data_IF_018421392197
#
_entry.id   IF_018421392197
#
_cell.length_a   1.000
_cell.length_b   1.000
_cell.length_c   1.000
_cell.angle_alpha   90.00
_cell.angle_beta   90.00
_cell.angle_gamma   90.00
#
_symmetry.space_group_name_H-M   'P 1'
#
loop_
_entity.id
_entity.type
_entity.pdbx_description
1 polymer ?
#
# COMPACT_ATOMS: atom_id res chain seq x y z
N UNK A 1 -27.90 -11.15 -12.83
CA UNK A 1 -26.30 -11.56 -13.42
C UNK A 1 -26.02 -10.75 -13.98
N UNK A 2 -25.74 -9.28 -13.56
CA UNK A 2 -24.63 -8.08 -13.89
C UNK A 2 -23.79 -7.88 -12.86
N UNK A 3 -23.28 -7.92 -11.73
CA UNK A 3 -22.72 -7.59 -10.88
C UNK A 3 -21.57 -8.22 -10.87
N UNK A 4 -20.95 -9.42 -11.33
CA UNK A 4 -19.73 -10.22 -11.35
C UNK A 4 -18.46 -10.04 -12.36
N UNK A 5 -19.36 -9.05 -13.06
CA UNK A 5 -18.18 -9.38 -14.25
C UNK A 5 -17.39 -7.77 -14.03
N UNK A 6 -17.88 -7.09 -13.50
CA UNK A 6 -16.80 -5.82 -13.25
C UNK A 6 -16.00 -5.59 -12.65
N UNK A 7 -15.69 -6.77 -11.26
CA UNK A 7 -14.55 -6.83 -10.35
C UNK A 7 -13.21 -7.73 -11.60
N UNK A 8 -13.79 -8.66 -12.31
CA UNK A 8 -13.01 -9.81 -12.78
C UNK A 8 -12.00 -8.92 -13.62
N UNK A 9 -12.80 -8.37 -14.89
CA UNK A 9 -12.55 -7.32 -15.81
C UNK A 9 -11.24 -6.61 -15.48
N UNK A 10 -11.55 -5.74 -15.16
CA UNK A 10 -11.24 -4.52 -14.32
C UNK A 10 -9.66 -4.34 -13.32
N UNK A 11 -9.81 -5.76 -12.28
CA UNK A 11 -9.45 -5.60 -11.11
C UNK A 11 -7.96 -6.77 -11.59
N UNK A 12 -8.17 -8.05 -11.61
CA UNK A 12 -7.97 -8.93 -12.28
C UNK A 12 -6.96 -9.56 -11.37
N UNK A 13 -7.24 -9.33 -10.31
CA UNK A 13 -6.43 -10.09 -9.29
C UNK A 13 -5.38 -9.14 -8.86
N UNK A 14 -5.26 -7.28 -9.15
CA UNK A 14 -4.84 -6.79 -9.06
C UNK A 14 -5.65 -5.49 -8.09
N UNK A 15 -4.38 -5.01 -6.47
CA UNK A 15 -5.28 -4.37 -5.63
C UNK A 15 -6.13 -2.86 -6.24
N UNK A 16 -7.19 -2.49 -5.93
CA UNK A 16 -7.62 -2.05 -5.98
C UNK A 16 -6.94 -0.26 -6.37
N UNK A 17 -6.12 -0.31 -5.34
CA UNK A 17 -5.14 0.79 -5.49
C UNK A 17 -3.66 0.76 -6.50
N UNK A 18 -3.37 -0.49 -6.76
CA UNK A 18 -2.93 -0.19 -8.00
C UNK A 18 -3.19 -0.07 -9.66
N UNK A 19 -4.68 -0.90 -9.78
CA UNK A 19 -5.00 -0.50 -11.00
C UNK A 19 -5.16 0.76 -11.63
N UNK A 20 -4.52 1.07 -12.82
CA UNK A 20 -4.19 2.11 -13.67
C UNK A 20 -5.70 2.12 -14.83
N UNK A 21 -5.95 3.42 -14.89
CA UNK A 21 -7.08 3.48 -15.45
C UNK A 21 -7.32 3.49 -17.07
N UNK A 22 -7.34 2.32 -17.51
CA UNK A 22 -7.55 2.15 -19.36
C UNK A 22 -8.26 3.43 -19.97
N UNK A 23 -7.68 3.67 -21.31
CA UNK A 23 -8.60 4.67 -22.15
C UNK A 23 -9.91 4.35 -22.68
N UNK A 24 -9.79 2.80 -22.61
CA UNK A 24 -11.13 2.22 -23.05
C UNK A 24 -12.40 1.75 -21.72
N UNK A 25 -11.86 2.40 -20.43
CA UNK A 25 -12.24 2.08 -19.19
C UNK A 25 -13.71 2.75 -18.96
N UNK A 26 -14.47 1.87 -18.63
CA UNK A 26 -16.42 2.45 -18.80
C UNK A 26 -16.18 3.32 -17.60
N UNK A 27 -17.12 4.86 -18.49
CA UNK A 27 -17.19 5.92 -17.15
C UNK A 27 -17.76 5.74 -16.10
N UNK A 28 -17.96 4.69 -15.99
CA UNK A 28 -18.22 4.08 -13.92
C UNK A 28 -17.07 3.51 -13.60
N UNK A 29 -16.14 3.34 -13.75
CA UNK A 29 -14.63 2.79 -13.34
C UNK A 29 -14.07 4.04 -13.63
N UNK A 30 -14.44 4.84 -13.91
CA UNK A 30 -13.28 6.11 -13.94
C UNK A 30 -13.91 6.92 -12.70
N UNK A 31 -14.81 7.13 -12.91
CA UNK A 31 -16.02 8.19 -11.82
C UNK A 31 -15.20 7.20 -10.43
N UNK A 32 -15.35 5.65 -10.17
CA UNK A 32 -14.89 5.13 -8.93
C UNK A 32 -13.72 5.13 -9.43
N UNK A 33 -12.74 5.13 -9.93
CA UNK A 33 -10.88 5.48 -9.37
C UNK A 33 -10.73 6.74 -8.88
N UNK A 34 -11.58 7.82 -9.56
CA UNK A 34 -11.55 8.88 -9.24
C UNK A 34 -12.39 8.98 -7.76
N UNK A 35 -13.12 8.54 -7.37
CA UNK A 35 -13.33 8.42 -5.76
C UNK A 35 -12.57 8.09 -5.09
N UNK A 36 -12.18 6.92 -5.59
CA UNK A 36 -10.43 5.83 -4.84
C UNK A 36 -9.57 6.71 -4.68
N UNK A 37 -9.13 7.86 -5.49
CA UNK A 37 -8.21 9.03 -5.07
C UNK A 37 -8.60 9.73 -4.12
N UNK A 38 -9.96 10.22 -3.87
CA UNK A 38 -10.17 11.37 -3.22
C UNK A 38 -10.51 10.62 -1.80
N UNK A 39 -10.70 9.39 -1.64
CA UNK A 39 -11.05 8.71 -0.24
C UNK A 39 -10.05 8.22 0.64
N UNK A 40 -8.53 7.90 -0.30
CA UNK A 40 -7.49 7.12 -0.41
C UNK A 40 -6.98 7.30 1.21
N UNK A 41 -6.47 9.33 1.01
CA UNK A 41 -5.74 10.19 1.99
C UNK A 41 -7.46 9.93 3.56
N UNK A 42 -8.66 9.79 3.58
CA UNK A 42 -9.50 9.44 4.39
C UNK A 42 -9.00 8.23 5.22
N UNK A 43 -8.96 6.81 4.39
CA UNK A 43 -8.71 5.65 4.78
C UNK A 43 -7.63 5.39 5.72
N UNK A 44 -6.46 6.26 4.66
CA UNK A 44 -5.39 7.00 5.88
C UNK A 44 -5.66 6.79 7.85
N UNK A 45 -6.79 7.84 7.71
CA UNK A 45 -6.62 8.46 9.30
C UNK A 45 -7.80 7.31 9.86
N UNK A 46 -8.10 6.87 9.45
CA UNK A 46 -8.83 5.85 9.72
C UNK A 46 -8.36 3.48 10.08
N UNK A 47 -7.31 3.81 9.26
CA UNK A 47 -6.38 3.04 9.27
C UNK A 47 -5.83 2.62 10.43
N UNK A 48 -6.08 3.19 11.84
CA UNK A 48 -5.47 2.82 13.07
C UNK A 48 -5.40 0.82 13.77
N UNK A 49 -5.65 0.50 12.77
CA UNK A 49 -5.71 -0.76 12.68
C UNK A 49 -4.17 -1.40 12.03
N UNK A 50 -2.99 -1.75 11.91
CA UNK A 50 -1.93 -2.22 11.50
C UNK A 50 -2.20 -3.71 11.19
N UNK A 51 -2.97 -3.94 11.95
CA UNK A 51 -3.13 -5.87 11.03
C UNK A 51 -3.95 -6.12 9.92
N UNK A 52 -4.46 -5.32 9.28
CA UNK A 52 -5.68 -5.09 8.14
C UNK A 52 -4.95 -4.57 7.25
N UNK A 53 -4.07 -3.49 7.12
CA UNK A 53 -3.16 -2.44 6.35
C UNK A 53 -2.12 -3.09 5.25
N UNK A 54 -2.44 -3.34 4.26
CA UNK A 54 -1.39 -3.93 3.49
C UNK A 54 0.29 -2.73 3.44
N UNK A 55 1.37 -3.22 3.97
CA UNK A 55 2.41 -2.28 3.77
C UNK A 55 3.05 -2.05 2.38
N UNK A 56 2.99 -2.49 1.26
CA UNK A 56 2.99 -1.92 0.23
C UNK A 56 2.07 -1.26 -0.83
N UNK A 57 0.77 -1.69 -0.66
CA UNK A 57 -0.74 -1.18 -1.11
C UNK A 57 -0.56 0.44 -1.02
N UNK A 58 -1.46 0.05 0.76
CA UNK A 58 -2.01 0.79 1.77
C UNK A 58 -1.01 2.04 1.86
N UNK A 59 -1.77 3.18 2.30
CA UNK A 59 -1.12 4.57 2.99
C UNK A 59 -0.77 4.18 4.10
N UNK A 60 -0.05 3.93 4.47
CA UNK A 60 0.50 3.56 6.29
C UNK A 60 2.06 4.86 7.26
N UNK A 61 2.73 4.94 5.59
CA UNK A 61 3.17 6.69 6.17
C UNK A 61 2.83 7.78 5.22
N UNK A 62 3.57 8.81 5.86
CA UNK A 62 3.57 10.47 4.98
C UNK A 62 3.68 10.26 3.62
N UNK A 63 4.80 9.29 3.56
CA UNK A 63 5.64 9.44 2.61
C UNK A 63 4.70 8.48 1.40
N UNK A 64 4.03 7.71 1.98
CA UNK A 64 2.86 6.76 1.00
C UNK A 64 2.87 5.57 0.75
N UNK A 65 2.24 4.98 -0.05
CA UNK A 65 2.56 3.53 -0.32
C UNK A 65 3.72 3.00 -0.81
N UNK A 66 4.62 1.95 -0.22
CA UNK A 66 5.99 1.33 -0.77
C UNK A 66 6.08 0.65 -1.83
N UNK A 67 4.70 0.72 -2.39
CA UNK A 67 4.59 0.12 -3.94
C UNK A 67 5.17 1.31 -4.94
N UNK A 68 5.50 2.37 -4.65
CA UNK A 68 5.72 3.31 -5.39
C UNK A 68 7.39 3.33 -5.51
N UNK A 69 8.06 3.21 -4.48
CA UNK A 69 9.52 2.96 -4.28
C UNK A 69 10.12 1.57 -4.79
N UNK A 70 9.32 0.45 -4.37
CA UNK A 70 9.39 -1.23 -4.09
C UNK A 70 8.82 -1.90 -5.08
N UNK A 71 9.35 -2.64 -6.08
CA UNK A 71 8.30 -3.30 -7.04
C UNK A 71 7.99 -5.12 -6.44
N UNK A 72 7.30 -5.43 -7.20
CA UNK A 72 6.68 -6.59 -6.97
C UNK A 72 7.98 -7.78 -7.14
N UNK A 73 8.71 -7.23 -7.71
CA UNK A 73 10.04 -8.33 -7.97
C UNK A 73 11.12 -7.91 -7.38
N UNK A 74 11.63 -6.66 -6.44
CA UNK A 74 12.08 -6.73 -5.18
C UNK A 74 11.27 -7.41 -4.14
N UNK A 75 9.99 -7.24 -3.64
CA UNK A 75 9.04 -7.97 -2.74
C UNK A 75 9.99 -9.69 -3.02
N UNK A 76 9.43 -9.83 -4.09
CA UNK A 76 9.65 -11.46 -4.70
C UNK A 76 11.52 -11.78 -4.24
N UNK A 77 11.84 -11.32 -4.50
CA UNK A 77 13.37 -11.56 -4.22
C UNK A 77 13.75 -11.09 -2.77
N UNK A 78 13.22 -10.27 -2.22
CA UNK A 78 13.44 -10.52 -0.44
C UNK A 78 12.99 -11.16 0.09
N UNK A 79 12.04 -12.82 -0.40
CA UNK A 79 11.21 -13.60 0.30
C UNK A 79 10.04 -12.62 0.78
N UNK A 80 9.61 -11.79 0.68
CA UNK A 80 8.42 -11.32 1.16
C UNK A 80 7.00 -11.65 0.75
N UNK A 81 6.29 -11.63 1.22
CA UNK A 81 4.42 -11.85 0.75
C UNK A 81 4.20 -10.25 0.42
N UNK A 82 3.32 -10.82 -0.90
CA UNK A 82 2.87 -9.45 -1.88
C UNK A 82 1.67 -9.12 -0.78
N UNK A 83 0.92 -10.04 0.27
CA UNK A 83 -0.05 -9.48 0.96
C UNK A 83 0.35 -9.10 2.40
N UNK A 84 1.34 -8.99 2.51
CA UNK A 84 2.12 -8.49 4.02
C UNK A 84 1.29 -7.26 4.30
N UNK A 85 1.10 -7.44 5.82
CA UNK A 85 0.57 -6.54 6.26
C UNK A 85 1.86 -5.21 7.39
N UNK A 86 1.10 -4.34 7.62
CA UNK A 86 1.73 -3.19 8.56
C UNK A 86 2.63 -3.94 9.78
N UNK A 87 1.65 -4.55 10.18
CA UNK A 87 1.99 -5.20 11.35
C UNK A 87 2.76 -6.81 11.38
N UNK A 88 2.74 -7.12 10.17
CA UNK A 88 3.76 -8.55 9.85
C UNK A 88 5.03 -7.80 9.81
N UNK A 89 5.23 -6.81 9.46
CA UNK A 89 6.99 -6.22 8.86
C UNK A 89 7.58 -4.89 10.09
N UNK A 90 6.27 -4.97 10.74
CA UNK A 90 6.80 -3.64 12.36
C UNK A 90 6.93 -4.69 13.15
N UNK A 91 8.58 -4.66 13.71
CA UNK A 91 9.00 -5.10 14.96
C UNK A 91 9.55 -3.97 15.77
N UNK A 92 9.10 -4.50 17.40
CA UNK A 92 9.18 -2.99 18.21
C UNK A 92 9.03 -1.35 17.98
N UNK A 93 7.82 -1.55 17.09
CA UNK A 93 7.42 -0.51 16.58
C UNK A 93 8.03 -0.02 15.63
N UNK A 94 9.48 -0.51 14.91
CA UNK A 94 9.84 0.24 13.38
C UNK A 94 9.81 -1.01 12.45
N UNK A 95 9.37 -0.55 11.37
CA UNK A 95 9.21 -1.37 10.32
C UNK A 95 10.38 -1.75 9.55
N UNK A 96 10.90 -3.23 9.58
CA UNK A 96 12.17 -4.01 9.01
C UNK A 96 11.82 -4.18 7.80
N UNK A 97 12.38 -3.65 6.45
CA UNK A 97 13.13 -3.70 5.39
C UNK A 97 14.10 -4.06 5.63
N UNK A 98 14.19 -4.92 4.03
CA UNK A 98 15.65 -5.05 3.69
C UNK A 98 16.82 -4.40 3.49
N UNK A 99 17.78 -4.34 4.44
CA UNK A 99 18.94 -3.45 4.50
C UNK A 99 19.59 -2.93 3.37
N UNK A 100 19.63 -3.81 2.21
CA UNK A 100 19.70 -3.47 0.76
C UNK A 100 18.87 -2.74 -0.25
N UNK A 101 17.79 -2.68 0.79
CA UNK A 101 16.66 -1.59 -0.11
C UNK A 101 16.93 -0.49 0.33
N UNK A 102 16.81 -0.39 1.63
CA UNK A 102 17.43 0.75 2.62
C UNK A 102 18.58 1.78 1.82
N UNK A 103 19.28 0.81 1.46
CA UNK A 103 20.46 1.43 0.78
C UNK A 103 20.21 2.22 -0.70
N UNK A 104 19.50 1.39 -1.38
CA UNK A 104 18.98 1.72 -3.20
C UNK A 104 18.12 2.83 -2.80
N UNK A 105 17.54 2.87 -1.60
CA UNK A 105 16.23 4.18 -1.93
C UNK A 105 16.12 4.79 -0.37
N UNK A 106 17.20 6.03 -0.53
CA UNK A 106 16.55 6.86 0.77
C UNK A 106 15.82 7.31 1.22
N UNK A 107 14.58 7.22 0.52
CA UNK A 107 13.31 7.34 0.87
C UNK A 107 12.88 6.46 1.40
N UNK A 108 13.05 5.25 1.37
CA UNK A 108 13.09 4.23 2.93
C UNK A 108 13.34 4.42 3.87
N UNK A 109 14.84 5.00 4.40
CA UNK A 109 15.13 5.37 5.89
C UNK A 109 14.40 6.59 6.06
N UNK A 110 13.75 7.13 5.37
CA UNK A 110 12.58 8.29 5.82
C UNK A 110 11.81 7.00 6.73
N UNK A 111 10.97 6.50 5.90
CA UNK A 111 9.78 5.78 6.40
C UNK A 111 10.06 4.58 7.98
N UNK A 112 11.11 4.27 7.73
CA UNK A 112 11.83 3.01 8.82
C UNK A 112 11.29 4.26 10.29
N UNK A 113 12.53 5.15 9.95
CA UNK A 113 12.75 5.84 11.47
C UNK A 113 11.53 6.05 11.69
N UNK A 114 10.32 6.86 10.91
CA UNK A 114 9.01 7.40 11.09
C UNK A 114 8.27 6.39 12.04
N UNK A 115 8.31 5.39 11.99
CA UNK A 115 7.88 4.26 12.50
C UNK A 115 8.03 4.40 14.16
N UNK A 116 9.03 4.66 14.43
CA UNK A 116 9.95 4.80 15.61
C UNK A 116 8.68 6.21 16.74
N UNK A 117 8.59 7.17 16.34
CA UNK A 117 7.85 8.32 16.38
C UNK A 117 6.43 8.52 16.62
N UNK A 118 5.85 7.83 15.62
CA UNK A 118 3.82 7.78 15.38
C UNK A 118 3.54 6.81 16.49
N UNK A 119 4.26 5.27 16.61
CA UNK A 119 4.19 4.43 17.94
C UNK A 119 4.19 4.87 19.27
N UNK A 120 4.98 6.04 19.82
CA UNK A 120 4.88 6.62 20.98
C UNK A 120 3.68 7.33 21.34
N UNK A 121 3.17 8.14 20.35
CA UNK A 121 2.75 9.30 20.96
C UNK A 121 0.63 8.62 20.64
N UNK A 122 0.43 7.23 20.33
CA UNK A 122 -1.27 6.57 20.52
C UNK A 122 -1.33 5.86 22.53
N UNK A 123 0.09 5.81 23.25
CA UNK A 123 -0.35 5.60 24.41
C UNK A 123 -0.57 6.54 25.61
#
# INVERSE_FOLDING_TARGET
MRNVMLQNDYLCGRNIWEVTVENNASWGWRKLMKLRDMVRPRIWHYLGNVENTSVWYDTWDKVGPLSKTVTRRQIYNAHLSNEATVADMVVNGSLQLPKEWVHQHAVLNHISNLTLIQVVLIV
#
